data_IF_137862729448
#
_entry.id   IF_137862729448
#
_cell.length_a   1.000
_cell.length_b   1.000
_cell.length_c   1.000
_cell.angle_alpha   90.00
_cell.angle_beta   90.00
_cell.angle_gamma   90.00
#
_symmetry.space_group_name_H-M   'P 1'
#
loop_
_entity.id
_entity.type
_entity.pdbx_description
1 polymer ?
#
# COMPACT_ATOMS: atom_id res chain seq x y z
N UNK A 1 -21.74 5.63 51.99
CA UNK A 1 -20.48 6.35 50.81
C UNK A 1 -19.69 5.49 49.96
N UNK A 2 -20.01 5.12 48.75
CA UNK A 2 -19.10 4.41 47.91
C UNK A 2 -19.24 4.72 46.44
N UNK A 3 -18.19 5.60 46.43
CA UNK A 3 -17.43 5.85 45.30
C UNK A 3 -16.69 4.96 43.92
N UNK A 4 -17.12 4.69 43.54
CA UNK A 4 -17.14 3.68 42.69
C UNK A 4 -16.39 4.73 41.49
N UNK A 5 -14.70 3.93 42.06
CA UNK A 5 -13.45 4.84 40.94
C UNK A 5 -14.01 4.52 39.31
N UNK A 6 -14.55 5.20 38.81
CA UNK A 6 -14.47 4.83 37.46
C UNK A 6 -13.17 5.11 36.38
N UNK A 7 -12.77 4.11 36.28
CA UNK A 7 -11.26 4.23 35.63
C UNK A 7 -11.31 4.21 34.14
N UNK A 8 -10.94 5.77 33.71
CA UNK A 8 -10.53 5.93 32.43
C UNK A 8 -9.40 5.42 31.51
N UNK A 9 -8.32 5.05 32.44
CA UNK A 9 -7.29 4.82 32.18
C UNK A 9 -7.32 3.28 31.01
N UNK A 10 -8.34 2.47 31.81
CA UNK A 10 -8.50 1.52 31.08
C UNK A 10 -9.08 1.33 29.41
N UNK A 11 -10.03 1.98 29.34
CA UNK A 11 -10.27 3.01 28.09
C UNK A 11 -9.30 3.24 26.99
N UNK A 12 -8.46 4.17 27.86
CA UNK A 12 -7.67 4.65 26.92
C UNK A 12 -6.22 3.67 26.31
N UNK A 13 -6.24 2.61 27.15
CA UNK A 13 -5.45 1.26 26.55
C UNK A 13 -5.98 1.36 25.09
N UNK A 14 -6.97 0.61 25.18
CA UNK A 14 -7.59 -0.20 24.08
C UNK A 14 -7.62 0.39 22.86
N UNK A 15 -7.50 1.44 23.07
CA UNK A 15 -7.74 2.78 21.65
C UNK A 15 -6.19 2.50 21.01
N UNK A 16 -5.25 2.31 21.21
CA UNK A 16 -3.72 2.46 21.16
C UNK A 16 -2.95 1.11 20.30
N UNK A 17 -3.56 0.08 20.02
CA UNK A 17 -3.37 -0.97 19.61
C UNK A 17 -3.38 -1.32 18.16
N UNK A 18 -3.84 -0.50 17.35
CA UNK A 18 -4.74 -0.71 16.15
C UNK A 18 -3.59 -0.28 14.73
N UNK A 19 -2.12 -0.59 14.78
CA UNK A 19 -1.61 -0.08 13.81
C UNK A 19 -0.92 -1.34 12.98
N UNK A 20 -1.88 -2.40 11.81
CA UNK A 20 -1.66 -2.95 11.26
C UNK A 20 -0.26 -3.10 10.46
N UNK A 21 0.55 -3.76 10.36
CA UNK A 21 1.93 -3.65 9.59
C UNK A 21 1.89 -3.78 8.45
N UNK A 22 0.72 -2.46 7.44
CA UNK A 22 0.53 -2.88 5.51
C UNK A 22 2.02 -2.20 5.63
N UNK A 23 2.52 -1.90 4.69
CA UNK A 23 3.37 -1.49 4.03
C UNK A 23 2.44 0.27 3.48
N UNK A 24 2.56 1.34 3.98
CA UNK A 24 2.50 2.39 3.47
C UNK A 24 3.29 3.27 2.17
N UNK A 25 1.96 2.79 1.16
CA UNK A 25 2.32 3.35 -0.30
C UNK A 25 2.03 4.77 -0.20
N UNK A 26 3.26 5.52 -0.98
CA UNK A 26 2.47 6.71 -1.87
C UNK A 26 3.39 7.30 -3.11
N UNK A 27 2.73 7.85 -4.13
CA UNK A 27 3.66 8.25 -4.84
C UNK A 27 3.46 9.85 -4.79
N UNK A 28 5.24 9.63 -5.59
CA UNK A 28 5.62 10.84 -5.58
C UNK A 28 5.91 11.48 -6.50
N UNK A 29 6.30 12.57 -6.71
CA UNK A 29 6.81 13.89 -7.97
C UNK A 29 4.94 14.50 -8.05
N UNK A 30 5.53 15.26 -8.29
CA UNK A 30 4.41 16.36 -8.53
C UNK A 30 4.49 16.66 -10.40
N UNK A 31 3.19 17.02 -10.83
CA UNK A 31 2.76 17.42 -12.63
C UNK A 31 3.13 18.72 -11.67
N UNK A 32 3.24 19.34 -13.37
CA UNK A 32 3.67 18.35 -14.95
C UNK A 32 5.18 17.93 -14.88
N UNK A 33 6.11 18.10 -14.23
CA UNK A 33 7.49 18.04 -14.67
C UNK A 33 7.36 16.06 -14.08
N UNK A 34 7.06 15.98 -13.16
CA UNK A 34 7.57 14.44 -12.70
C UNK A 34 8.82 13.90 -12.29
N UNK A 35 10.11 14.95 -11.22
CA UNK A 35 11.23 14.08 -11.10
C UNK A 35 10.54 13.39 -9.87
N UNK A 36 9.89 11.96 -9.95
CA UNK A 36 9.68 11.31 -8.60
C UNK A 36 11.00 10.52 -8.38
N UNK A 37 10.98 10.77 -6.94
CA UNK A 37 12.15 10.01 -5.82
C UNK A 37 11.68 9.63 -5.01
N UNK A 38 11.95 8.54 -4.21
CA UNK A 38 11.70 7.92 -2.81
C UNK A 38 12.96 8.45 -1.92
N UNK A 39 11.63 9.53 -0.82
CA UNK A 39 13.06 9.79 0.21
C UNK A 39 13.19 8.97 1.45
N UNK A 40 14.06 9.11 2.08
CA UNK A 40 14.65 7.93 3.00
C UNK A 40 14.18 7.82 3.60
N UNK A 41 12.65 8.07 4.11
CA UNK A 41 11.66 7.49 5.02
C UNK A 41 10.94 6.33 4.15
N UNK A 42 11.47 6.11 3.07
CA UNK A 42 10.20 4.89 2.04
C UNK A 42 11.67 4.20 1.64
N UNK A 43 11.73 3.00 1.84
CA UNK A 43 12.58 1.88 2.21
C UNK A 43 12.17 0.77 0.79
N UNK A 44 11.28 1.27 0.13
CA UNK A 44 11.21 0.50 -1.47
C UNK A 44 10.29 0.69 -2.12
N UNK A 45 11.43 1.18 -3.46
CA UNK A 45 10.16 1.42 -5.31
C UNK A 45 9.75 0.53 -5.78
N UNK A 46 8.02 0.90 -4.96
CA UNK A 46 7.36 -0.65 -5.69
C UNK A 46 6.84 -0.42 -7.01
N UNK A 47 6.81 1.06 -7.94
CA UNK A 47 6.33 1.07 -8.76
C UNK A 47 6.56 1.91 -9.89
N UNK A 48 6.62 2.86 -10.98
CA UNK A 48 6.57 3.88 -11.75
C UNK A 48 4.89 4.14 -12.81
N UNK A 49 4.77 5.36 -12.88
CA UNK A 49 3.85 5.83 -13.77
C UNK A 49 4.04 7.58 -13.67
N UNK A 50 3.47 7.96 -15.16
CA UNK A 50 3.10 9.20 -15.32
C UNK A 50 1.57 10.26 -14.50
N UNK A 51 1.28 9.65 -14.01
CA UNK A 51 -0.33 9.94 -13.44
C UNK A 51 -1.28 9.22 -13.80
N UNK A 52 -2.30 9.52 -13.84
CA UNK A 52 -3.44 9.67 -14.15
C UNK A 52 -4.48 8.30 -12.62
N UNK A 53 -5.63 8.36 -12.61
CA UNK A 53 -6.02 7.26 -11.55
C UNK A 53 -5.80 7.71 -9.84
N UNK A 54 -4.70 6.71 -9.31
CA UNK A 54 -4.30 7.12 -7.70
C UNK A 54 -3.14 8.06 -7.62
N UNK A 55 -2.45 7.62 -9.01
CA UNK A 55 -1.17 8.37 -9.15
C UNK A 55 -1.32 10.37 -9.70
N UNK A 56 -2.43 10.66 -9.31
CA UNK A 56 -2.63 12.05 -9.55
C UNK A 56 -2.59 12.29 -11.16
N UNK A 57 -2.39 13.92 -11.29
CA UNK A 57 -2.18 14.53 -12.85
C UNK A 57 -1.46 14.16 -13.47
N UNK A 58 -1.31 14.44 -14.67
CA UNK A 58 -0.28 13.58 -15.67
C UNK A 58 0.97 14.56 -16.27
N UNK A 59 2.26 13.81 -15.76
CA UNK A 59 3.44 14.44 -16.08
C UNK A 59 3.85 14.76 -17.94
N UNK A 60 3.72 15.88 -18.00
CA UNK A 60 4.34 16.70 -19.45
C UNK A 60 5.98 15.60 -19.55
N UNK A 61 6.85 16.25 -18.66
CA UNK A 61 7.96 15.15 -18.56
C UNK A 61 8.36 14.34 -17.48
N UNK A 62 9.10 13.45 -17.10
CA UNK A 62 9.47 13.10 -16.15
C UNK A 62 8.51 11.74 -15.50
N UNK A 63 8.58 10.82 -14.82
CA UNK A 63 7.45 9.70 -13.71
C UNK A 63 7.64 9.91 -12.61
N UNK A 64 6.22 9.40 -12.22
CA UNK A 64 5.83 9.25 -10.55
C UNK A 64 6.57 8.22 -10.36
N UNK A 65 7.00 7.53 -9.12
CA UNK A 65 7.30 6.39 -8.22
C UNK A 65 6.92 6.35 -7.43
N UNK A 66 5.81 4.99 -7.32
CA UNK A 66 5.23 4.31 -5.77
C UNK A 66 6.15 3.79 -4.78
N UNK A 67 6.08 4.55 -3.94
CA UNK A 67 7.42 4.72 -2.68
C UNK A 67 6.32 4.21 -1.47
N UNK A 68 6.64 2.46 -0.87
CA UNK A 68 6.58 2.11 0.30
C UNK A 68 7.79 2.05 1.33
N UNK A 69 7.20 2.05 2.87
CA UNK A 69 7.91 2.29 4.19
C UNK A 69 8.44 0.77 4.40
N UNK A 70 7.75 -0.09 3.84
CA UNK A 70 7.92 -1.51 4.12
C UNK A 70 7.91 -2.15 2.43
N UNK A 71 7.98 -3.57 2.17
CA UNK A 71 7.81 -4.21 1.16
C UNK A 71 6.45 -4.73 0.98
N UNK A 72 5.84 -4.01 -0.30
CA UNK A 72 4.43 -4.30 0.00
C UNK A 72 4.15 -5.66 -0.51
N UNK A 73 4.70 -7.26 -0.68
CA UNK A 73 5.07 -7.72 -0.34
C UNK A 73 5.96 -8.63 -2.11
N UNK A 74 5.06 -9.37 -2.40
CA UNK A 74 5.80 -10.55 -3.32
C UNK A 74 4.98 -10.68 -4.62
N UNK A 75 5.61 -10.90 -5.81
CA UNK A 75 4.93 -11.45 -6.75
C UNK A 75 4.05 -10.43 -7.78
N UNK A 76 4.74 -8.69 -7.12
CA UNK A 76 4.31 -7.72 -7.65
C UNK A 76 4.15 -7.20 -9.33
N UNK A 77 3.02 -6.86 -10.06
CA UNK A 77 2.91 -7.24 -10.96
C UNK A 77 1.58 -6.10 -11.40
N UNK A 78 1.83 -5.29 -12.59
CA UNK A 78 0.27 -4.63 -13.17
C UNK A 78 0.05 -5.46 -13.60
N UNK A 79 -1.51 -5.30 -13.76
CA UNK A 79 -2.90 -6.13 -14.23
C UNK A 79 -3.42 -4.70 -14.44
N UNK A 80 -4.31 -5.10 -16.10
CA UNK A 80 -5.08 -4.47 -17.00
C UNK A 80 -4.82 -4.28 -18.30
N UNK A 81 -5.01 -4.82 -19.53
CA UNK A 81 -4.71 -4.77 -20.92
C UNK A 81 -5.10 -3.65 -21.57
N UNK A 82 -4.27 -2.46 -22.49
CA UNK A 82 -5.11 -1.95 -23.11
C UNK A 82 -5.32 -2.43 -24.73
N UNK A 83 -5.92 -1.42 -24.87
CA UNK A 83 -6.45 -0.22 -24.82
C UNK A 83 -7.33 -0.01 -23.78
N UNK A 84 -8.38 -1.00 -23.39
CA UNK A 84 -9.46 -0.66 -22.48
C UNK A 84 -9.01 -1.55 -21.02
N UNK A 85 -8.20 -0.18 -20.11
CA UNK A 85 -7.87 -0.99 -18.61
C UNK A 85 -9.11 -1.22 -17.78
N UNK A 86 -9.39 -2.35 -17.35
CA UNK A 86 -10.06 -2.29 -15.89
C UNK A 86 -9.38 -3.53 -15.02
N UNK A 87 -8.30 -2.95 -14.55
CA UNK A 87 -7.25 -3.81 -13.78
C UNK A 87 -7.78 -4.16 -12.65
N UNK A 88 -7.86 -5.28 -12.27
CA UNK A 88 -8.63 -5.97 -11.37
C UNK A 88 -7.49 -6.71 -10.68
N UNK A 89 -6.85 -6.84 -9.22
CA UNK A 89 -6.12 -7.95 -8.80
C UNK A 89 -7.04 -8.92 -8.52
N UNK A 90 -6.22 -10.22 -8.83
CA UNK A 90 -6.60 -11.49 -9.42
C UNK A 90 -6.70 -12.17 -7.35
N UNK A 91 -7.44 -12.94 -7.15
CA UNK A 91 -7.68 -13.70 -5.84
C UNK A 91 -6.14 -13.80 -5.11
N UNK A 92 -6.53 -13.13 -3.95
CA UNK A 92 -4.83 -13.75 -3.39
C UNK A 92 -3.98 -12.31 -3.60
N UNK A 93 -4.46 -11.58 -4.36
CA UNK A 93 -3.80 -10.59 -4.49
C UNK A 93 -4.34 -9.18 -3.75
N UNK A 94 -3.48 -8.19 -3.89
CA UNK A 94 -3.49 -6.32 -2.72
C UNK A 94 -3.70 -5.57 -4.20
N UNK A 95 -4.48 -4.71 -3.82
CA UNK A 95 -3.66 -3.67 -5.01
C UNK A 95 -2.87 -2.35 -4.31
N UNK A 96 -1.74 -2.14 -4.80
CA UNK A 96 -0.69 -1.09 -4.17
C UNK A 96 -0.75 0.28 -4.46
N UNK A 97 -0.95 0.35 -5.68
CA UNK A 97 -1.33 1.48 -6.66
C UNK A 97 -1.94 1.07 -7.93
N UNK A 98 -1.74 2.32 -8.59
CA UNK A 98 -2.81 2.41 -10.20
C UNK A 98 -2.27 3.17 -11.10
N UNK A 99 -2.41 3.29 -12.07
CA UNK A 99 -1.74 4.08 -13.24
C UNK A 99 -2.48 3.35 -14.39
N UNK A 100 -2.78 4.56 -14.82
CA UNK A 100 -2.95 4.50 -16.49
C UNK A 100 -2.28 4.11 -17.53
N UNK A 101 -1.24 5.04 -16.77
CA UNK A 101 -0.26 4.30 -17.71
C UNK A 101 0.50 3.41 -18.00
N UNK A 102 1.58 3.36 -19.14
CA UNK A 102 2.52 2.34 -19.25
C UNK A 102 3.26 1.60 -18.21
N UNK A 103 2.88 0.88 -17.08
CA UNK A 103 3.31 0.18 -15.86
C UNK A 103 4.19 -0.85 -16.49
N UNK A 104 4.32 -1.28 -17.11
CA UNK A 104 4.69 -2.49 -17.80
C UNK A 104 4.37 -2.88 -19.75
N UNK A 105 3.52 -2.12 -20.11
CA UNK A 105 2.79 -2.00 -21.46
C UNK A 105 2.80 -0.39 -21.93
N UNK A 106 1.37 -0.84 -22.49
CA UNK A 106 0.48 0.24 -23.66
C UNK A 106 -0.42 1.92 -22.62
N UNK A 107 -0.21 2.53 -22.53
CA UNK A 107 -1.38 3.61 -21.82
C UNK A 107 -2.44 3.17 -21.92
N UNK A 108 -3.39 3.43 -21.31
CA UNK A 108 -4.83 2.89 -21.43
C UNK A 108 -5.57 4.04 -22.20
N UNK A 109 -6.24 3.63 -22.70
CA UNK A 109 -7.52 4.69 -23.76
C UNK A 109 -8.51 5.03 -22.38
N UNK A 110 -9.12 4.00 -21.89
CA UNK A 110 -9.96 4.26 -21.14
C UNK A 110 -9.26 3.47 -19.89
N UNK A 111 -10.11 3.64 -18.25
CA UNK A 111 -9.73 3.23 -17.13
C UNK A 111 -8.14 3.08 -16.82
N UNK A 112 -7.77 1.68 -15.49
CA UNK A 112 -6.41 1.62 -15.69
C UNK A 112 -6.17 0.72 -15.27
N UNK A 113 -4.67 0.59 -15.33
CA UNK A 113 -3.99 -0.30 -14.49
C UNK A 113 -3.78 -0.22 -13.43
N UNK A 114 -4.40 -1.48 -12.57
CA UNK A 114 -3.62 -1.92 -11.00
C UNK A 114 -2.25 -2.55 -11.01
N UNK A 115 -1.66 -2.02 -9.93
CA UNK A 115 -0.26 -2.45 -9.25
C UNK A 115 -0.53 -3.22 -8.04
N UNK A 116 -0.90 -4.56 -8.56
CA UNK A 116 -1.24 -5.82 -7.33
C UNK A 116 -0.19 -6.73 -7.12
N UNK A 117 0.11 -7.27 -5.35
CA UNK A 117 0.60 -7.84 -5.19
C UNK A 117 0.80 -8.63 -4.25
N UNK A 118 1.38 -10.28 -3.71
CA UNK A 118 0.81 -11.14 -2.61
C UNK A 118 1.04 -10.32 -1.17
N UNK A 119 0.33 -10.98 -0.24
CA UNK A 119 0.33 -10.45 0.78
C UNK A 119 1.49 -10.24 1.12
N UNK A 120 2.30 -9.16 2.07
CA UNK A 120 3.89 -10.18 2.66
C UNK A 120 3.97 -10.75 3.68
N UNK A 121 4.16 -12.68 3.35
CA UNK A 121 4.51 -13.28 3.99
C UNK A 121 5.01 -12.64 5.47
N UNK A 122 4.27 -13.32 6.66
CA UNK A 122 4.55 -12.71 8.29
C UNK A 122 6.08 -13.66 8.12
N UNK A 123 6.82 -14.16 7.04
CA UNK A 123 7.85 -14.69 7.02
C UNK A 123 9.41 -14.55 7.08
N UNK A 124 9.22 -12.90 6.66
CA UNK A 124 10.34 -12.18 7.18
C UNK A 124 10.34 -11.48 8.32
N UNK A 125 9.60 -11.38 8.95
CA UNK A 125 10.19 -11.39 10.33
C UNK A 125 10.69 -12.16 11.00
N UNK A 126 12.27 -12.07 10.79
CA UNK A 126 12.87 -12.99 11.81
C UNK A 126 12.54 -12.59 13.28
N UNK A 127 11.43 -13.06 14.05
CA UNK A 127 10.99 -12.59 14.98
C UNK A 127 9.20 -12.60 15.62
N UNK A 128 8.07 -12.38 14.55
CA UNK A 128 6.75 -12.10 15.37
C UNK A 128 5.90 -13.08 14.38
N UNK A 129 5.84 -14.47 15.12
CA UNK A 129 5.12 -15.22 15.17
C UNK A 129 3.40 -14.53 15.68
N UNK A 130 3.00 -14.53 14.19
CA UNK A 130 1.60 -14.49 14.02
C UNK A 130 0.83 -15.33 13.38
N UNK A 131 0.20 -16.43 14.28
CA UNK A 131 -0.62 -17.45 14.01
C UNK A 131 -1.97 -16.45 13.87
N UNK A 132 -2.14 -16.14 13.03
CA UNK A 132 -3.36 -15.97 12.67
C UNK A 132 -4.67 -17.14 12.56
N UNK A 133 -5.17 -17.69 13.56
CA UNK A 133 -6.55 -18.34 13.84
C UNK A 133 -7.10 -17.82 15.25
N UNK A 134 -7.43 -17.45 15.80
CA UNK A 134 -8.69 -17.01 17.12
C UNK A 134 -8.11 -17.70 18.29
N UNK A 135 -8.34 -16.53 18.87
CA UNK A 135 -8.18 -16.75 20.73
C UNK A 135 -6.88 -16.58 21.10
N UNK A 136 -6.36 -15.68 21.94
CA UNK A 136 -5.68 -15.32 22.65
C UNK A 136 -5.73 -14.40 23.63
N UNK A 137 -6.96 -14.44 24.79
CA UNK A 137 -6.52 -13.88 25.76
C UNK A 137 -5.33 -13.60 26.62
N UNK A 138 -4.39 -12.66 26.88
CA UNK A 138 -2.91 -12.61 28.08
C UNK A 138 -3.49 -11.91 28.56
N UNK A 139 -4.17 -11.72 29.82
CA UNK A 139 -3.86 -11.03 31.25
C UNK A 139 -2.33 -11.45 31.61
N UNK A 140 -1.55 -10.81 32.22
CA UNK A 140 -0.17 -10.77 32.71
C UNK A 140 -0.61 -9.53 33.39
#
# INVERSE_FOLDING_TARGET
>A
MSTKIFTPFLFILLVVVHRAASADCAWQGTAPFCDGECPSSYSYRAAVGRGGCDNGDYCATGQKVLCCTASPGNNCQWYGTAPFCSGECPSGKYQVGASDDAGDGSTCGTGCKVFCCDSPKISEIEGISTTSAEEQIVLV
#
